data_IF_339952730945
#
_entry.id   IF_339952730945
#
_cell.length_a   1.000
_cell.length_b   1.000
_cell.length_c   1.000
_cell.angle_alpha   90.00
_cell.angle_beta   90.00
_cell.angle_gamma   90.00
#
_symmetry.space_group_name_H-M   'P 1'
#
loop_
_entity.id
_entity.type
_entity.pdbx_description
1 polymer ?
#
# COMPACT_ATOMS: atom_id res chain seq x y z
N UNK A 1 3.49 -44.20 12.60
CA UNK A 1 4.94 -44.62 13.24
C UNK A 1 5.61 -43.65 14.36
N UNK A 2 5.91 -44.38 15.85
CA UNK A 2 6.57 -43.39 16.33
C UNK A 2 8.09 -42.59 15.99
N UNK A 3 8.22 -41.36 15.63
CA UNK A 3 9.24 -40.93 14.92
C UNK A 3 9.99 -40.18 16.23
N UNK A 4 11.70 -40.10 16.55
CA UNK A 4 12.11 -39.50 17.29
C UNK A 4 12.97 -38.19 16.21
N UNK A 5 12.31 -36.82 16.51
CA UNK A 5 13.26 -35.79 16.05
C UNK A 5 13.76 -35.57 17.15
N UNK A 6 15.12 -34.92 16.48
CA UNK A 6 16.22 -34.08 17.02
C UNK A 6 16.86 -32.98 16.14
N UNK A 7 15.82 -32.27 17.22
CA UNK A 7 16.12 -30.69 16.33
C UNK A 7 17.31 -30.03 16.86
N UNK A 8 18.42 -29.37 16.20
CA UNK A 8 19.12 -28.60 16.48
C UNK A 8 18.91 -26.90 16.63
N UNK A 9 19.25 -26.42 17.07
CA UNK A 9 19.30 -24.73 17.03
C UNK A 9 20.20 -24.28 16.96
N UNK A 10 20.66 -23.60 16.21
CA UNK A 10 22.31 -23.03 15.85
C UNK A 10 21.92 -21.60 16.14
N UNK A 11 21.90 -21.39 17.26
CA UNK A 11 22.09 -19.06 17.15
C UNK A 11 23.22 -18.95 16.16
N UNK A 12 23.44 -18.20 14.80
CA UNK A 12 24.02 -17.67 14.43
C UNK A 12 24.71 -16.23 14.72
N UNK A 13 25.88 -15.61 14.26
CA UNK A 13 25.76 -14.55 14.71
C UNK A 13 25.37 -13.69 14.21
N UNK A 14 24.16 -12.56 14.83
CA UNK A 14 23.89 -11.52 14.10
C UNK A 14 24.35 -10.08 14.43
N UNK A 15 25.80 -10.33 14.53
CA UNK A 15 27.03 -9.09 14.69
C UNK A 15 27.22 -8.86 13.63
N UNK A 16 26.65 -7.35 13.12
CA UNK A 16 27.54 -6.41 12.40
C UNK A 16 27.59 -6.02 10.87
N UNK A 17 26.70 -6.07 10.25
CA UNK A 17 27.05 -4.80 8.98
C UNK A 17 27.69 -3.41 10.07
N UNK A 18 28.96 -3.51 9.43
CA UNK A 18 29.61 -2.46 9.41
C UNK A 18 29.73 -1.50 8.82
N UNK A 19 28.97 -0.16 8.15
CA UNK A 19 29.71 0.70 7.51
C UNK A 19 29.69 2.36 8.63
N UNK A 20 31.48 1.99 8.47
CA UNK A 20 31.93 3.10 9.30
C UNK A 20 31.63 4.65 8.37
N UNK A 21 30.83 5.53 8.61
CA UNK A 21 30.84 6.76 7.93
C UNK A 21 31.93 7.63 9.39
N UNK A 22 32.95 7.96 8.52
CA UNK A 22 33.97 8.72 8.77
C UNK A 22 33.65 10.50 9.06
N UNK A 23 32.79 10.89 10.37
CA UNK A 23 32.72 12.05 9.94
C UNK A 23 32.52 12.75 11.31
N UNK A 24 33.08 14.17 12.45
CA UNK A 24 32.87 14.05 13.84
C UNK A 24 32.05 14.88 14.18
N UNK A 25 31.25 14.03 15.01
CA UNK A 25 30.83 14.37 16.57
C UNK A 25 30.12 13.66 17.02
N UNK A 26 30.67 13.06 18.40
CA UNK A 26 30.63 12.44 18.89
C UNK A 26 29.40 11.81 20.12
N UNK A 27 29.11 10.03 19.74
CA UNK A 27 28.54 9.50 20.94
C UNK A 27 29.71 8.66 21.22
N UNK A 28 30.43 8.37 22.56
CA UNK A 28 31.14 7.34 23.18
C UNK A 28 29.98 6.41 23.68
N UNK A 29 29.96 5.18 23.00
CA UNK A 29 29.99 4.00 23.59
C UNK A 29 29.14 2.97 22.90
N UNK A 30 30.02 2.03 22.42
CA UNK A 30 28.93 1.34 21.14
C UNK A 30 28.20 0.02 22.32
N UNK A 31 26.62 0.85 22.97
CA UNK A 31 25.42 -0.06 23.28
C UNK A 31 25.82 -1.25 22.45
N UNK A 32 25.88 -2.37 23.67
CA UNK A 32 25.44 -4.20 23.40
C UNK A 32 24.23 -4.47 23.12
N UNK A 33 23.58 -4.92 22.39
CA UNK A 33 22.04 -4.99 22.17
C UNK A 33 21.97 -6.79 22.40
N UNK A 34 21.86 -7.03 23.47
CA UNK A 34 21.26 -8.53 23.36
C UNK A 34 19.74 -8.48 23.33
N UNK A 35 19.21 -8.92 21.99
CA UNK A 35 17.67 -9.31 21.83
C UNK A 35 17.29 -10.32 22.61
N UNK A 36 16.34 -10.75 23.29
CA UNK A 36 15.78 -11.99 23.93
C UNK A 36 14.81 -12.33 22.34
N UNK A 37 15.09 -13.30 21.95
CA UNK A 37 14.27 -13.89 20.96
C UNK A 37 13.47 -14.95 21.27
N UNK A 38 12.13 -14.60 21.12
CA UNK A 38 11.19 -15.73 22.05
C UNK A 38 10.17 -16.74 20.73
N UNK A 39 10.24 -17.77 20.62
CA UNK A 39 9.74 -18.39 19.56
C UNK A 39 8.49 -19.65 20.53
N UNK A 40 7.37 -19.44 19.49
CA UNK A 40 6.47 -20.72 19.58
C UNK A 40 6.90 -21.82 18.81
N UNK A 41 7.18 -23.08 18.75
CA UNK A 41 7.04 -24.18 18.11
C UNK A 41 6.13 -25.33 18.28
N UNK A 42 5.30 -25.33 17.08
CA UNK A 42 4.12 -26.22 16.70
C UNK A 42 4.95 -27.62 15.63
N UNK A 43 4.67 -28.68 16.37
CA UNK A 43 4.95 -29.87 15.39
C UNK A 43 3.78 -30.62 14.99
N UNK A 44 3.35 -31.00 14.23
CA UNK A 44 1.62 -31.50 13.36
C UNK A 44 0.78 -30.56 13.69
N UNK A 45 0.58 -29.33 14.10
CA UNK A 45 -0.27 -28.36 14.35
C UNK A 45 -0.49 -28.47 15.87
N UNK A 46 0.48 -29.25 16.83
CA UNK A 46 0.74 -28.97 17.81
C UNK A 46 1.62 -27.91 18.39
N UNK A 47 1.28 -27.32 19.55
CA UNK A 47 2.14 -26.62 20.01
C UNK A 47 2.90 -27.06 21.28
N UNK A 48 4.34 -27.28 20.88
CA UNK A 48 4.91 -28.19 22.05
C UNK A 48 6.12 -27.23 22.72
N UNK A 49 6.66 -25.84 22.06
CA UNK A 49 7.15 -24.90 22.93
C UNK A 49 6.34 -23.98 22.78
N UNK A 50 6.26 -22.93 24.22
CA UNK A 50 5.95 -21.69 24.25
C UNK A 50 6.97 -20.97 24.96
N UNK A 51 6.82 -19.42 24.74
CA UNK A 51 7.50 -18.64 24.85
C UNK A 51 9.21 -18.77 24.92
N UNK A 52 9.85 -19.44 23.70
CA UNK A 52 11.24 -20.55 23.61
C UNK A 52 12.07 -19.30 23.73
N UNK A 53 13.02 -18.97 24.43
CA UNK A 53 14.26 -17.71 24.90
C UNK A 53 15.55 -18.92 24.28
N UNK A 54 15.84 -18.52 23.16
CA UNK A 54 17.26 -19.45 22.79
C UNK A 54 17.95 -18.95 22.99
N UNK A 55 18.73 -17.89 23.67
CA UNK A 55 19.75 -16.64 23.95
C UNK A 55 19.31 -17.31 25.83
N UNK A 56 18.51 -17.39 26.39
CA UNK A 56 18.32 -17.89 27.78
C UNK A 56 19.27 -19.85 27.97
N UNK A 57 18.45 -20.30 26.89
CA UNK A 57 19.11 -21.40 26.69
C UNK A 57 19.83 -22.07 26.43
N UNK A 58 21.02 -21.22 25.30
CA UNK A 58 22.28 -21.16 25.04
C UNK A 58 23.38 -20.12 26.49
N UNK A 59 22.89 -20.48 27.62
CA UNK A 59 22.94 -19.53 28.79
C UNK A 59 24.23 -18.42 28.05
N UNK A 60 23.64 -17.47 27.19
CA UNK A 60 24.48 -16.28 26.73
C UNK A 60 25.68 -16.62 25.62
N UNK A 61 25.89 -17.42 25.01
CA UNK A 61 27.08 -17.93 24.47
C UNK A 61 26.68 -18.25 22.87
N UNK A 62 27.43 -17.70 22.03
CA UNK A 62 26.95 -17.79 20.65
C UNK A 62 27.94 -18.49 20.45
N UNK A 63 27.15 -19.35 18.96
CA UNK A 63 27.60 -20.74 19.12
C UNK A 63 27.47 -21.81 19.38
N UNK A 64 26.54 -21.75 20.76
CA UNK A 64 26.33 -23.34 21.12
C UNK A 64 25.12 -23.69 20.47
N UNK A 65 24.94 -24.60 20.52
CA UNK A 65 23.51 -25.88 19.61
C UNK A 65 22.86 -25.85 20.86
N UNK A 66 21.54 -25.62 20.73
CA UNK A 66 20.23 -26.00 21.15
C UNK A 66 19.65 -27.25 20.73
N UNK A 67 19.71 -28.18 21.64
CA UNK A 67 19.66 -29.19 20.89
C UNK A 67 18.02 -30.12 21.82
N UNK A 68 17.41 -29.96 20.84
CA UNK A 68 15.53 -30.83 21.83
C UNK A 68 15.17 -32.04 21.09
N UNK A 69 14.97 -32.70 22.06
CA UNK A 69 14.43 -34.36 21.29
C UNK A 69 13.03 -34.38 22.01
N UNK A 70 11.68 -35.07 20.70
CA UNK A 70 10.68 -35.11 21.24
C UNK A 70 9.82 -36.18 19.91
N UNK A 71 9.27 -36.67 21.16
CA UNK A 71 8.59 -38.19 20.23
C UNK A 71 7.35 -37.84 19.56
N UNK A 72 7.27 -37.44 18.26
CA UNK A 72 5.97 -36.98 17.47
C UNK A 72 5.48 -38.74 17.13
N UNK A 73 4.54 -38.57 16.81
CA UNK A 73 3.39 -39.59 15.91
C UNK A 73 3.39 -39.30 14.81
N UNK A 74 4.04 -39.51 13.49
CA UNK A 74 3.54 -38.97 12.19
C UNK A 74 2.42 -39.77 11.85
N UNK A 75 1.40 -39.46 11.06
CA UNK A 75 0.62 -40.20 10.30
C UNK A 75 0.40 -40.24 9.42
N UNK A 76 1.52 -38.87 8.39
CA UNK A 76 1.49 -38.87 6.82
C UNK A 76 3.31 -38.86 6.66
N UNK A 77 3.50 -39.09 4.96
CA UNK A 77 4.96 -39.88 5.40
C UNK A 77 5.70 -38.72 5.52
N UNK A 78 5.24 -37.48 6.23
CA UNK A 78 6.15 -36.05 6.34
C UNK A 78 6.21 -35.61 7.58
N UNK A 79 6.88 -34.54 8.35
CA UNK A 79 7.16 -34.37 9.07
C UNK A 79 6.78 -32.86 9.38
N UNK A 80 5.59 -32.50 9.67
CA UNK A 80 5.92 -30.62 9.78
C UNK A 80 6.01 -30.09 11.02
N UNK A 81 6.90 -29.13 10.96
CA UNK A 81 7.04 -28.41 12.05
C UNK A 81 6.90 -26.32 11.77
N UNK A 82 6.37 -25.59 12.56
CA UNK A 82 6.46 -24.37 12.99
C UNK A 82 7.07 -23.84 13.81
N UNK A 83 7.91 -22.63 13.54
CA UNK A 83 8.09 -21.58 14.66
C UNK A 83 7.57 -20.11 14.18
N UNK A 84 7.03 -19.72 15.22
CA UNK A 84 6.57 -18.29 14.98
C UNK A 84 7.26 -17.51 16.29
N UNK A 85 7.32 -16.24 16.12
CA UNK A 85 7.86 -15.33 17.00
C UNK A 85 6.98 -14.90 18.38
N UNK A 86 6.97 -14.85 19.18
CA UNK A 86 6.22 -15.14 20.46
C UNK A 86 6.05 -13.34 20.68
N UNK A 87 6.65 -12.35 20.09
CA UNK A 87 6.52 -10.90 20.34
C UNK A 87 7.25 -9.72 21.56
N UNK A 88 7.61 -10.95 22.46
CA UNK A 88 7.68 -10.51 24.10
C UNK A 88 9.55 -9.76 24.11
N UNK A 89 9.69 -9.19 24.00
CA UNK A 89 10.70 -8.24 24.63
C UNK A 89 10.83 -6.80 24.05
N UNK A 90 12.05 -5.56 24.22
CA UNK A 90 12.15 -4.18 24.17
C UNK A 90 11.20 -3.77 22.83
N UNK A 91 9.95 -3.57 22.40
CA UNK A 91 9.14 -3.15 21.90
C UNK A 91 9.51 -1.78 20.93
N UNK A 92 11.00 -1.43 21.76
CA UNK A 92 10.49 0.37 21.58
C UNK A 92 12.48 0.47 21.19
N UNK A 93 11.66 0.86 19.69
CA UNK A 93 12.81 1.98 18.94
C UNK A 93 12.38 3.09 19.00
N UNK A 94 13.77 4.00 19.61
CA UNK A 94 13.67 5.64 19.65
C UNK A 94 12.75 5.77 18.42
N UNK A 95 11.34 6.95 18.50
CA UNK A 95 11.02 7.38 17.40
C UNK A 95 12.18 8.27 16.93
N UNK A 96 12.34 8.24 16.06
CA UNK A 96 13.74 9.13 15.37
C UNK A 96 12.87 9.47 13.99
N UNK A 97 12.80 10.61 14.09
CA UNK A 97 12.08 11.76 12.54
C UNK A 97 12.72 11.13 11.40
N UNK A 98 11.90 10.85 10.95
CA UNK A 98 12.40 9.89 9.38
C UNK A 98 12.52 11.22 8.32
N UNK A 99 13.12 12.34 8.51
CA UNK A 99 13.49 13.49 7.60
C UNK A 99 14.88 12.73 6.82
N UNK A 100 14.91 11.89 5.79
CA UNK A 100 16.01 11.88 5.15
C UNK A 100 16.82 10.85 4.58
N UNK A 101 15.85 9.78 4.42
CA UNK A 101 16.76 8.60 3.43
C UNK A 101 16.15 8.37 2.28
N UNK A 102 17.19 8.68 1.09
CA UNK A 102 16.69 9.01 -0.30
C UNK A 102 15.55 8.47 -0.64
N UNK A 103 14.52 9.90 -1.25
CA UNK A 103 13.80 9.64 -1.99
C UNK A 103 13.02 8.62 -3.04
N UNK A 104 14.04 7.57 -3.09
CA UNK A 104 13.43 6.56 -3.82
C UNK A 104 12.55 5.31 -3.31
N UNK A 105 11.52 4.54 -3.79
CA UNK A 105 10.40 4.05 -3.29
C UNK A 105 11.60 2.91 -2.70
N UNK A 106 10.82 1.97 -2.00
CA UNK A 106 11.48 0.52 -1.40
C UNK A 106 11.30 -0.94 -2.75
N UNK A 107 12.38 -1.09 -3.03
CA UNK A 107 12.48 -2.39 -4.10
C UNK A 107 11.72 -3.52 -3.25
N UNK A 108 10.41 -4.63 -3.82
CA UNK A 108 10.25 -5.67 -3.04
C UNK A 108 10.36 -6.68 -4.34
N UNK A 109 10.50 -7.91 -3.22
CA UNK A 109 10.85 -9.02 -4.40
C UNK A 109 8.98 -9.62 -4.65
N UNK A 110 9.23 -10.45 -5.79
CA UNK A 110 8.20 -10.75 -6.15
C UNK A 110 7.19 -12.04 -4.87
N UNK A 111 8.78 -12.67 -4.82
CA UNK A 111 8.10 -13.29 -3.87
C UNK A 111 7.60 -13.23 -2.39
N UNK A 112 8.18 -11.94 -2.10
CA UNK A 112 7.70 -11.32 -0.73
C UNK A 112 6.07 -10.60 -1.08
N UNK A 113 5.93 -10.23 -2.09
CA UNK A 113 4.31 -9.76 -2.03
C UNK A 113 3.60 -10.74 -2.35
N UNK A 114 3.58 -11.87 -3.03
CA UNK A 114 3.24 -13.41 -3.30
C UNK A 114 2.56 -13.95 -2.14
N UNK A 115 3.77 -13.73 -1.49
CA UNK A 115 3.56 -14.45 0.30
C UNK A 115 2.52 -13.21 1.02
N UNK A 116 3.20 -12.18 1.23
CA UNK A 116 2.40 -10.85 1.61
C UNK A 116 0.79 -11.05 1.43
N UNK A 117 0.32 -11.38 0.37
CA UNK A 117 -1.09 -11.29 -0.31
C UNK A 117 -2.05 -12.97 -0.27
N UNK A 118 -0.96 -13.85 -0.15
CA UNK A 118 -1.52 -15.30 0.20
C UNK A 118 -1.71 -15.77 -1.48
N UNK A 119 -0.71 -15.30 -2.21
CA UNK A 119 -0.74 -15.95 -3.68
C UNK A 119 -1.75 -15.14 -4.34
N UNK A 120 -2.00 -13.74 -3.94
CA UNK A 120 -3.12 -12.75 -4.78
C UNK A 120 -4.54 -13.45 -4.40
N UNK A 121 -4.38 -13.96 -3.24
CA UNK A 121 -6.30 -14.36 -2.89
C UNK A 121 -7.13 -13.75 -3.34
N UNK A 122 -8.24 -14.40 -4.06
CA UNK A 122 -9.24 -13.36 -4.36
C UNK A 122 -9.94 -12.48 -3.15
N UNK A 123 -9.95 -13.90 -2.15
CA UNK A 123 -10.55 -13.12 -1.14
C UNK A 123 -9.88 -11.85 -0.44
N UNK A 124 -8.43 -11.23 -0.31
CA UNK A 124 -7.82 -10.38 -0.50
C UNK A 124 -8.18 -9.28 -0.89
N UNK A 125 -8.85 -9.56 -2.38
CA UNK A 125 -9.33 -8.37 -3.25
C UNK A 125 -9.84 -7.35 -2.95
N UNK A 126 -9.44 -5.96 -2.70
CA UNK A 126 -9.94 -4.46 -2.40
C UNK A 126 -10.66 -4.28 -3.50
N UNK A 127 -10.29 -4.09 -4.95
CA UNK A 127 -10.59 -3.93 -5.96
C UNK A 127 -10.08 -3.75 -7.25
N UNK A 128 -10.65 -3.68 -8.05
CA UNK A 128 -10.38 -4.23 -9.59
C UNK A 128 -10.46 -2.58 -10.35
N UNK A 129 -9.17 -1.61 -10.92
CA UNK A 129 -9.46 -0.99 -11.38
C UNK A 129 -9.19 -0.89 -12.95
N UNK A 130 -8.81 -0.23 -13.88
CA UNK A 130 -8.70 -0.01 -15.21
C UNK A 130 -7.05 -0.50 -15.36
N UNK A 131 -6.48 -0.45 -14.57
CA UNK A 131 -4.99 -1.20 -14.69
C UNK A 131 -4.55 -2.33 -13.64
N UNK A 132 -5.45 -2.86 -12.95
CA UNK A 132 -5.62 -4.53 -12.59
C UNK A 132 -6.11 -4.29 -11.21
N UNK A 133 -5.85 -5.83 -10.70
CA UNK A 133 -6.54 -6.04 -9.29
C UNK A 133 -5.60 -5.39 -8.23
N UNK A 134 -6.41 -4.98 -6.77
CA UNK A 134 -5.38 -4.20 -5.83
C UNK A 134 -5.59 -5.43 -4.70
N UNK A 135 -4.66 -5.83 -3.98
CA UNK A 135 -4.81 -6.62 -3.00
C UNK A 135 -4.13 -6.02 -1.59
N UNK A 136 -5.02 -6.75 -0.55
CA UNK A 136 -4.94 -6.17 0.70
C UNK A 136 -3.40 -7.24 1.11
N UNK A 137 -2.48 -6.94 1.54
CA UNK A 137 -1.78 -7.93 2.78
C UNK A 137 -2.06 -8.27 4.14
N UNK A 138 -1.71 -9.38 4.23
CA UNK A 138 -1.73 -9.40 5.46
C UNK A 138 -0.72 -9.27 6.87
N UNK A 139 -1.12 -8.60 8.17
CA UNK A 139 0.13 -8.24 9.04
C UNK A 139 0.57 -9.75 9.23
N UNK A 140 2.38 -10.19 8.91
CA UNK A 140 2.51 -11.76 9.48
C UNK A 140 3.50 -11.23 10.31
N UNK A 141 3.58 -11.60 11.43
CA UNK A 141 4.68 -12.03 12.52
C UNK A 141 5.46 -13.20 12.10
N UNK A 142 6.77 -13.14 11.66
CA UNK A 142 7.84 -14.34 11.49
C UNK A 142 7.56 -15.49 11.90
N UNK A 143 7.67 -16.05 10.87
CA UNK A 143 7.71 -17.98 11.14
C UNK A 143 7.27 -18.75 10.12
N UNK A 144 8.76 -19.66 10.55
CA UNK A 144 9.47 -20.58 9.33
C UNK A 144 8.65 -22.07 9.63
N UNK A 145 8.71 -22.37 8.43
CA UNK A 145 7.70 -23.89 7.88
C UNK A 145 8.98 -25.26 7.57
N UNK A 146 9.04 -26.01 8.94
CA UNK A 146 10.25 -26.94 7.96
C UNK A 146 9.67 -28.38 7.62
N UNK A 147 9.56 -28.96 6.78
CA UNK A 147 8.99 -30.02 6.21
C UNK A 147 10.11 -31.40 5.69
N UNK A 148 9.56 -32.13 6.74
CA UNK A 148 11.58 -33.48 6.53
C UNK A 148 10.43 -34.74 6.28
N UNK A 149 10.99 -35.77 4.84
CA UNK A 149 10.50 -37.13 5.11
C UNK A 149 11.97 -37.90 5.19
N UNK A 150 11.10 -39.45 5.43
CA UNK A 150 12.67 -40.29 6.09
C UNK A 150 13.35 -41.01 4.82
N UNK A 151 13.56 -40.19 3.65
CA UNK A 151 14.08 -41.13 2.42
C UNK A 151 15.06 -39.68 2.12
N UNK A 152 15.02 -38.43 2.48
CA UNK A 152 15.57 -37.46 1.71
C UNK A 152 16.79 -36.62 3.01
N UNK A 153 17.65 -36.09 2.70
CA UNK A 153 18.38 -34.70 3.41
C UNK A 153 16.95 -33.80 3.69
N UNK A 154 16.81 -33.30 5.31
CA UNK A 154 15.78 -32.11 5.12
C UNK A 154 16.14 -31.11 4.06
N UNK A 155 14.80 -31.03 3.43
CA UNK A 155 14.87 -30.25 2.06
C UNK A 155 14.17 -29.49 3.38
N UNK A 156 15.06 -28.39 3.26
CA UNK A 156 15.09 -26.64 3.58
C UNK A 156 14.20 -26.26 2.43
N UNK A 157 12.90 -26.20 2.81
CA UNK A 157 12.23 -25.34 2.12
C UNK A 157 12.37 -23.98 3.02
N UNK A 158 13.23 -23.34 2.79
CA UNK A 158 13.55 -22.01 2.79
C UNK A 158 12.09 -21.79 2.57
N UNK A 159 11.19 -21.23 3.01
CA UNK A 159 10.14 -20.11 2.81
C UNK A 159 11.09 -19.47 3.88
N UNK A 160 11.61 -18.65 2.69
CA UNK A 160 12.48 -17.33 2.31
C UNK A 160 11.52 -16.25 2.38
N UNK A 161 10.13 -16.14 2.84
CA UNK A 161 9.44 -15.54 2.68
C UNK A 161 9.65 -14.68 4.18
N UNK A 162 11.05 -13.96 3.94
CA UNK A 162 10.82 -12.41 4.00
C UNK A 162 9.68 -11.54 4.08
N UNK A 163 8.80 -11.36 4.81
CA UNK A 163 7.90 -10.08 4.73
C UNK A 163 7.65 -9.26 5.63
N UNK A 164 8.19 -8.27 5.77
CA UNK A 164 7.87 -7.62 6.45
C UNK A 164 8.81 -5.88 5.75
N UNK A 165 7.49 -4.32 5.57
CA UNK A 165 8.22 -3.32 5.92
C UNK A 165 7.96 -3.58 7.87
N UNK A 166 9.22 -3.06 8.21
CA UNK A 166 9.49 -3.78 9.85
C UNK A 166 9.12 -3.56 11.15
N UNK A 167 7.79 -2.82 10.85
CA UNK A 167 6.61 -1.73 11.57
C UNK A 167 5.20 -3.48 11.75
N UNK A 168 5.23 -4.03 10.97
CA UNK A 168 4.17 -4.72 10.44
C UNK A 168 2.67 -4.07 10.18
N UNK A 169 2.98 -3.16 9.31
CA UNK A 169 2.16 -2.55 8.95
C UNK A 169 1.41 -3.17 7.87
N UNK A 170 -0.03 -2.74 8.02
CA UNK A 170 -0.99 -3.77 6.26
C UNK A 170 -0.67 -2.73 5.59
N UNK A 171 -0.41 -3.40 3.89
CA UNK A 171 -0.01 -2.43 3.10
C UNK A 171 -1.08 -2.88 1.85
N UNK A 172 -1.47 -2.12 1.35
CA UNK A 172 -2.22 -2.22 -0.92
C UNK A 172 -1.36 -2.86 -1.80
N UNK A 173 -1.17 -3.36 -2.11
CA UNK A 173 -0.55 -4.49 -3.27
C UNK A 173 -1.09 -4.26 -4.63
N UNK A 174 -0.80 -3.22 -5.57
CA UNK A 174 -1.35 -3.32 -6.81
C UNK A 174 -0.50 -3.66 -7.92
N UNK A 175 -1.60 -4.72 -8.17
CA UNK A 175 -1.15 -5.31 -9.21
C UNK A 175 -1.02 -4.68 -11.36
N UNK A 176 -0.49 -4.51 -12.14
CA UNK A 176 -0.61 -3.81 -12.94
C UNK A 176 -0.36 -4.84 -14.29
N UNK A 177 -1.28 -4.83 -15.01
CA UNK A 177 -1.77 -5.17 -16.47
C UNK A 177 -0.59 -5.05 -17.40
N UNK A 178 0.53 -5.78 -17.70
CA UNK A 178 1.24 -5.16 -18.26
C UNK A 178 1.16 -5.74 -19.82
N UNK A 179 -0.61 -6.31 -20.19
CA UNK A 179 -1.11 -6.57 -21.35
C UNK A 179 -1.23 -5.88 -22.72
N UNK A 180 -0.67 -4.71 -22.34
CA UNK A 180 -1.19 -3.16 -22.84
C UNK A 180 -0.02 -2.08 -23.00
N UNK A 181 0.56 -1.94 -23.52
CA UNK A 181 1.73 -0.81 -23.55
C UNK A 181 1.27 0.57 -22.93
N UNK A 182 0.08 0.86 -22.27
CA UNK A 182 -0.61 1.71 -21.73
C UNK A 182 -0.22 1.69 -20.47
N UNK A 183 -0.23 0.24 -19.80
CA UNK A 183 -0.11 -0.04 -18.79
C UNK A 183 1.47 -0.42 -18.35
N UNK A 184 2.39 -0.44 -18.95
CA UNK A 184 3.83 -0.40 -18.87
C UNK A 184 4.01 1.49 -18.99
N UNK A 185 3.13 2.28 -19.45
CA UNK A 185 3.45 3.99 -19.30
C UNK A 185 2.74 4.43 -18.02
N UNK A 186 1.65 3.58 -17.30
CA UNK A 186 1.38 4.35 -16.63
C UNK A 186 2.24 3.73 -15.35
N UNK A 187 2.85 2.48 -15.41
CA UNK A 187 3.58 2.12 -14.41
C UNK A 187 4.83 2.85 -13.91
N UNK A 188 5.33 3.60 -14.87
CA UNK A 188 6.59 4.58 -15.08
C UNK A 188 5.67 5.88 -14.74
N UNK A 189 4.54 6.51 -15.09
CA UNK A 189 4.12 7.76 -14.58
C UNK A 189 3.74 7.41 -13.04
N UNK A 190 3.10 6.62 -12.79
CA UNK A 190 2.88 6.33 -11.58
C UNK A 190 4.05 6.23 -10.42
N UNK A 191 5.19 5.76 -10.47
CA UNK A 191 6.14 6.04 -9.87
C UNK A 191 7.27 7.39 -9.91
N UNK A 192 7.01 7.78 -11.16
CA UNK A 192 8.09 9.18 -11.26
C UNK A 192 7.26 10.45 -10.59
N UNK A 193 5.80 10.05 -10.81
CA UNK A 193 5.13 11.10 -9.89
C UNK A 193 4.97 11.31 -8.32
N UNK A 194 4.38 9.70 -7.83
CA UNK A 194 4.02 9.57 -6.77
C UNK A 194 5.11 9.83 -5.85
N UNK A 195 6.69 9.30 -6.40
CA UNK A 195 7.81 9.03 -5.00
C UNK A 195 8.31 10.49 -5.14
N UNK A 196 7.88 11.74 -5.36
CA UNK A 196 8.57 13.14 -5.52
C UNK A 196 7.58 13.69 -4.81
N UNK A 197 6.72 13.13 -4.36
CA UNK A 197 5.78 13.88 -3.70
C UNK A 197 5.50 13.67 -2.31
N UNK A 198 5.13 13.97 -1.17
CA UNK A 198 4.35 14.01 -0.19
C UNK A 198 3.30 14.45 0.96
N UNK A 199 2.58 14.41 0.70
CA UNK A 199 1.44 15.10 1.67
C UNK A 199 0.27 14.33 2.10
N UNK A 200 -0.58 15.12 2.90
CA UNK A 200 -1.83 13.91 3.79
C UNK A 200 -2.87 13.54 3.17
N UNK A 201 -3.35 14.69 2.07
CA UNK A 201 -4.05 13.94 1.27
C UNK A 201 -3.81 13.55 -0.30
N UNK A 202 -2.72 12.88 0.11
CA UNK A 202 -2.22 11.88 -1.41
C UNK A 202 -1.75 10.80 -0.58
N UNK A 203 -1.94 9.96 -1.45
CA UNK A 203 -1.90 8.15 -1.24
C UNK A 203 -0.32 8.11 -1.09
N UNK A 204 0.17 7.48 0.03
CA UNK A 204 1.80 7.04 0.44
C UNK A 204 2.56 5.94 -0.41
N UNK A 205 3.14 6.00 -1.64
CA UNK A 205 3.86 4.60 -2.13
C UNK A 205 4.85 4.62 -1.48
N UNK A 206 5.03 3.00 -0.75
CA UNK A 206 6.14 2.86 -0.12
C UNK A 206 6.68 1.95 -1.18
N UNK A 207 6.35 1.40 -2.07
CA UNK A 207 7.78 1.00 -3.28
C UNK A 207 7.09 0.42 -4.17
N UNK A 208 7.60 -0.40 -4.76
CA UNK A 208 7.69 -1.38 -6.30
C UNK A 208 8.12 -2.81 -6.63
N UNK A 209 7.55 -3.49 -7.05
CA UNK A 209 8.68 -5.08 -7.62
C UNK A 209 8.59 -4.54 -9.07
N UNK A 210 9.41 -4.84 -9.57
CA UNK A 210 10.04 -5.09 -10.89
C UNK A 210 11.05 -6.58 -10.90
N UNK A 211 10.55 -7.19 -11.71
CA UNK A 211 10.70 -8.36 -11.51
C UNK A 211 10.24 -9.38 -12.87
N UNK A 212 11.08 -9.25 -13.91
CA UNK A 212 10.54 -10.07 -15.35
C UNK A 212 9.17 -9.74 -15.78
N UNK A 213 8.22 -9.71 -15.95
CA UNK A 213 6.85 -9.66 -16.27
C UNK A 213 6.21 -8.77 -15.19
N UNK A 214 6.75 -8.81 -13.98
CA UNK A 214 5.68 -8.85 -12.52
C UNK A 214 6.07 -7.00 -12.50
N UNK A 215 4.76 -6.52 -12.30
CA UNK A 215 5.13 -4.57 -11.97
C UNK A 215 3.93 -4.52 -10.90
N UNK A 216 4.43 -4.16 -10.03
CA UNK A 216 3.33 -4.54 -8.64
C UNK A 216 3.97 -2.97 -8.14
N UNK A 217 3.01 -2.29 -7.51
CA UNK A 217 3.22 -0.89 -6.30
C UNK A 217 2.39 -1.21 -5.34
N UNK A 218 2.92 -0.91 -4.53
CA UNK A 218 2.76 -1.03 -2.85
C UNK A 218 2.57 0.35 -2.14
N UNK A 219 1.57 0.41 -1.69
CA UNK A 219 0.78 1.45 -0.98
C UNK A 219 0.81 1.30 0.56
N UNK A 220 -0.07 2.42 1.00
CA UNK A 220 -0.71 2.74 2.20
C UNK A 220 -1.86 2.58 2.09
N UNK A 221 -1.98 1.24 3.24
CA UNK A 221 -3.60 0.59 3.09
C UNK A 221 -4.88 1.42 3.80
N UNK A 222 -5.92 1.83 3.01
CA UNK A 222 -6.87 2.62 3.30
C UNK A 222 -8.18 1.53 3.81
N UNK A 223 -8.49 1.96 5.22
CA UNK A 223 -9.41 0.70 5.38
C UNK A 223 -10.91 1.04 5.17
N UNK A 224 -11.26 2.26 4.64
CA UNK A 224 -12.86 3.05 4.61
C UNK A 224 -12.59 2.73 2.78
N UNK A 225 -11.68 2.72 2.44
CA UNK A 225 -12.02 1.79 0.64
C UNK A 225 -11.94 3.38 0.09
N UNK A 226 -12.08 3.47 -0.86
CA UNK A 226 -12.84 4.49 -2.06
C UNK A 226 -14.56 5.46 -1.53
N UNK A 227 -14.02 6.80 -1.98
CA UNK A 227 -15.24 7.59 -1.71
C UNK A 227 -16.78 7.16 -2.52
N UNK A 228 -16.47 6.67 -3.57
CA UNK A 228 -17.55 6.09 -4.57
C UNK A 228 -18.33 4.91 -3.71
N UNK A 229 -17.31 4.20 -3.40
CA UNK A 229 -17.72 2.85 -2.42
C UNK A 229 -18.59 3.27 -1.06
N UNK A 230 -18.19 4.49 -0.33
CA UNK A 230 -18.47 5.17 0.64
C UNK A 230 -20.08 5.55 0.34
N UNK A 231 -20.02 6.42 -0.65
CA UNK A 231 -21.04 7.66 -1.21
C UNK A 231 -22.26 6.57 -1.93
N UNK A 232 -22.19 5.65 -2.28
CA UNK A 232 -22.82 5.07 -3.71
C UNK A 232 -23.15 3.31 -3.16
N UNK A 233 -21.89 2.95 -2.36
CA UNK A 233 -21.96 1.49 -2.01
C UNK A 233 -22.72 0.96 -1.09
N UNK A 234 -23.70 -0.11 -1.09
CA UNK A 234 -24.42 -1.05 -0.51
C UNK A 234 -24.28 -1.06 1.27
N UNK A 235 -22.80 -0.51 1.35
CA UNK A 235 -22.74 -0.32 2.85
C UNK A 235 -22.46 1.05 3.32
N UNK A 236 -23.28 1.87 2.99
CA UNK A 236 -22.85 3.58 3.52
C UNK A 236 -22.37 3.40 5.15
N UNK A 237 -21.25 4.33 4.92
CA UNK A 237 -20.95 5.02 6.19
C UNK A 237 -21.55 6.04 5.40
N UNK A 238 -22.68 6.55 6.60
CA UNK A 238 -23.54 7.58 6.14
C UNK A 238 -22.86 8.88 6.76
N UNK A 239 -21.90 9.61 5.61
CA UNK A 239 -21.12 10.98 6.06
C UNK A 239 -22.39 11.99 5.77
N UNK A 240 -22.47 12.32 7.40
CA UNK A 240 -22.65 13.96 7.86
C UNK A 240 -22.48 14.88 7.00
N UNK A 241 -22.71 16.40 6.79
CA UNK A 241 -22.27 17.22 6.05
C UNK A 241 -21.01 17.97 6.07
N UNK A 242 -20.72 17.98 7.92
CA UNK A 242 -19.29 18.56 8.09
C UNK A 242 -18.01 17.79 7.40
N UNK A 243 -18.53 15.92 7.64
CA UNK A 243 -16.84 14.93 6.83
C UNK A 243 -17.35 15.05 5.80
N UNK A 244 -18.29 15.85 4.93
CA UNK A 244 -18.24 15.96 2.91
C UNK A 244 -17.50 16.86 3.20
N UNK A 245 -17.50 17.98 3.85
CA UNK A 245 -17.11 19.26 3.66
C UNK A 245 -15.73 19.08 3.53
N UNK A 246 -14.77 18.52 5.00
CA UNK A 246 -13.68 18.00 5.17
C UNK A 246 -12.92 17.48 4.17
N UNK A 247 -13.38 16.44 3.66
CA UNK A 247 -12.99 15.94 2.23
C UNK A 247 -13.23 16.62 1.37
N UNK A 248 -14.33 17.12 1.23
CA UNK A 248 -13.92 18.49 0.22
C UNK A 248 -12.35 19.11 -0.22
N UNK A 249 -12.80 19.89 1.42
CA UNK A 249 -11.57 20.66 1.72
C UNK A 249 -9.91 19.83 1.92
N UNK A 250 -10.32 18.75 2.18
CA UNK A 250 -8.75 17.78 2.17
C UNK A 250 -8.47 17.12 0.60
N UNK A 251 -8.96 16.86 -0.50
CA UNK A 251 -9.15 16.56 -1.66
C UNK A 251 -8.68 18.05 -2.42
N UNK A 252 -9.03 19.37 -1.87
CA UNK A 252 -8.74 21.08 -2.60
C UNK A 252 -7.63 21.10 -2.36
N UNK A 253 -7.10 20.65 -0.74
CA UNK A 253 -5.49 20.93 -0.75
C UNK A 253 -4.54 19.62 -0.96
N UNK A 254 -4.88 18.68 -1.49
CA UNK A 254 -4.42 17.74 -2.14
C UNK A 254 -3.83 18.16 -3.62
N UNK A 255 -4.87 19.01 -4.23
CA UNK A 255 -4.39 19.40 -5.96
C UNK A 255 -3.64 20.50 -5.82
N UNK A 256 -3.78 21.57 -4.60
CA UNK A 256 -3.20 22.97 -4.74
C UNK A 256 -1.93 22.49 -4.26
N UNK A 257 -1.64 21.61 -3.40
CA UNK A 257 -0.26 21.06 -3.35
C UNK A 257 0.36 20.60 -4.47
N UNK A 258 -0.24 19.08 -5.78
CA UNK A 258 0.48 19.14 -6.74
C UNK A 258 0.33 20.26 -7.73
N UNK A 259 -0.66 21.22 -8.02
CA UNK A 259 -0.46 22.26 -8.58
C UNK A 259 0.65 23.41 -8.38
N UNK A 260 1.07 23.72 -7.41
CA UNK A 260 1.25 25.51 -7.11
C UNK A 260 2.73 24.77 -5.59
N UNK A 261 2.49 24.05 -4.71
CA UNK A 261 3.23 23.91 -3.47
C UNK A 261 4.52 22.82 -3.65
N UNK A 262 4.10 21.43 -4.35
CA UNK A 262 5.17 20.61 -4.80
C UNK A 262 6.55 21.20 -5.06
N UNK A 263 7.38 20.64 -5.28
CA UNK A 263 8.91 20.58 -6.12
C UNK A 263 8.29 20.82 -7.77
N UNK A 264 7.90 19.79 -8.16
CA UNK A 264 7.59 19.66 -9.52
C UNK A 264 5.89 19.99 -9.59
N UNK A 265 5.78 20.54 -10.34
CA UNK A 265 3.79 20.56 -10.73
C UNK A 265 3.77 19.70 -11.38
N UNK A 266 2.80 18.91 -11.17
CA UNK A 266 1.72 17.51 -11.15
C UNK A 266 -0.01 18.02 -11.64
N UNK A 267 -0.10 17.49 -12.53
CA UNK A 267 -1.37 17.43 -13.13
C UNK A 267 -1.87 15.93 -12.90
N UNK A 268 -3.15 15.60 -12.30
CA UNK A 268 -3.19 14.26 -11.97
C UNK A 268 -3.65 13.58 -13.15
N UNK A 269 -5.15 14.53 -14.08
CA UNK A 269 -5.79 13.90 -15.09
C UNK A 269 -6.90 12.93 -14.51
N UNK A 270 -6.96 12.07 -13.52
CA UNK A 270 -8.18 11.35 -13.24
C UNK A 270 -8.53 11.59 -11.90
N UNK A 271 -8.64 12.61 -11.66
CA UNK A 271 -9.33 12.82 -10.64
C UNK A 271 -10.96 12.59 -10.36
N UNK A 272 -11.31 11.54 -9.45
CA UNK A 272 -12.85 11.11 -9.73
C UNK A 272 -13.21 10.26 -8.17
N UNK A 273 -14.18 9.95 -7.41
CA UNK A 273 -14.57 9.64 -6.66
C UNK A 273 -14.19 8.18 -5.92
N UNK A 274 -13.47 7.33 -7.41
CA UNK A 274 -13.02 5.73 -7.02
C UNK A 274 -11.53 6.02 -7.07
N UNK A 275 -11.13 7.33 -7.45
CA UNK A 275 -9.85 7.84 -7.31
C UNK A 275 -9.09 8.09 -5.80
N UNK A 276 -10.17 8.66 -4.80
CA UNK A 276 -10.58 9.09 -3.96
C UNK A 276 -10.36 8.08 -2.54
N UNK A 277 -9.31 7.87 -1.86
CA UNK A 277 -9.74 7.11 -0.89
C UNK A 277 -9.99 7.54 0.49
N UNK A 278 -10.55 6.92 1.53
CA UNK A 278 -10.61 7.63 2.95
C UNK A 278 -9.27 6.38 3.86
N UNK A 279 -8.62 7.13 4.96
CA UNK A 279 -8.19 6.73 5.70
C UNK A 279 -9.46 6.40 6.83
N UNK A 280 -8.48 6.09 8.09
CA UNK A 280 -9.40 5.38 9.22
C UNK A 280 -10.38 7.05 10.08
N UNK A 281 -9.81 7.61 9.45
CA UNK A 281 -10.45 9.08 10.31
C UNK A 281 -11.48 9.43 9.40
N UNK A 282 -11.90 9.10 8.44
CA UNK A 282 -12.40 9.57 6.96
C UNK A 282 -11.57 10.68 6.43
N UNK A 283 -10.52 10.93 6.21
CA UNK A 283 -9.78 12.03 5.92
C UNK A 283 -8.85 11.29 4.34
N UNK A 284 -9.41 12.32 3.37
CA UNK A 284 -9.37 12.21 2.14
C UNK A 284 -8.06 11.85 1.32
N UNK A 285 -7.67 10.59 0.78
CA UNK A 285 -6.28 10.67 -0.14
C UNK A 285 -6.66 10.28 -1.45
N UNK A 286 -5.76 11.06 -2.05
CA UNK A 286 -6.04 11.15 -3.53
C UNK A 286 -4.84 10.12 -4.13
N UNK A 287 -5.37 8.82 -5.40
CA UNK A 287 -4.88 7.91 -5.80
C UNK A 287 -4.55 7.92 -7.23
N UNK A 288 -4.42 6.76 -7.59
CA UNK A 288 -3.55 6.79 -9.17
C UNK A 288 -3.08 7.50 -9.53
N UNK A 289 -2.08 8.09 -9.57
CA UNK A 289 -0.97 8.33 -10.27
C UNK A 289 -0.90 8.06 -11.90
N UNK A 290 -1.54 6.96 -12.55
CA UNK A 290 -1.19 6.37 -13.45
C UNK A 290 -1.49 7.32 -14.65
N UNK A 291 -2.22 8.32 -14.64
CA UNK A 291 -2.56 8.99 -15.73
C UNK A 291 -1.47 10.60 -15.63
N UNK A 292 -1.02 10.58 -14.30
CA UNK A 292 -0.63 11.72 -13.92
C UNK A 292 0.85 12.33 -14.88
N UNK A 293 0.89 13.71 -15.24
CA UNK A 293 1.78 14.48 -16.04
C UNK A 293 2.28 15.67 -15.10
N UNK A 294 3.91 15.78 -15.26
CA UNK A 294 4.94 16.82 -14.98
C UNK A 294 4.26 17.95 -15.90
N UNK A 295 4.23 19.06 -15.08
CA UNK A 295 3.94 20.11 -16.20
C UNK A 295 5.26 21.01 -15.92
N UNK A 296 5.44 21.68 -17.32
CA UNK A 296 6.46 22.66 -17.58
C UNK A 296 5.98 24.24 -17.29
N UNK A 297 6.80 24.84 -16.00
CA UNK A 297 6.15 26.22 -15.43
C UNK A 297 6.20 27.55 -17.20
N UNK A 298 7.37 27.11 -17.67
CA UNK A 298 7.21 27.96 -19.13
C UNK A 298 6.13 27.80 -20.05
N UNK A 299 5.04 27.12 -19.84
CA UNK A 299 4.11 26.52 -20.95
C UNK A 299 2.45 27.29 -20.44
N UNK A 300 2.09 27.77 -21.01
CA UNK A 300 0.41 28.32 -20.89
C UNK A 300 -0.33 26.49 -20.78
N UNK A 301 0.33 25.53 -21.94
CA UNK A 301 -0.75 24.47 -21.92
C UNK A 301 0.46 22.88 -22.11
N UNK A 302 0.21 22.13 -21.66
CA UNK A 302 0.88 20.62 -22.85
C UNK A 302 -0.11 19.97 -23.42
N UNK A 303 0.43 19.91 -24.83
CA UNK A 303 -0.83 18.98 -25.58
C UNK A 303 -0.71 17.43 -26.06
N UNK A 304 -0.62 16.55 -24.82
CA UNK A 304 -0.48 15.25 -24.94
C UNK A 304 -1.46 14.36 -25.30
N UNK A 305 -1.45 13.17 -25.23
CA UNK A 305 -2.76 12.54 -25.62
C UNK A 305 -3.89 12.62 -24.87
N UNK A 306 -5.14 13.02 -25.01
CA UNK A 306 -6.25 13.03 -24.81
C UNK A 306 -6.56 11.35 -23.32
N UNK A 307 -6.39 11.60 -22.17
CA UNK A 307 -6.85 10.52 -21.85
C UNK A 307 -7.31 11.29 -20.30
N UNK A 308 -8.66 10.38 -19.44
CA UNK A 308 -8.98 11.01 -18.59
C UNK A 308 -10.30 9.52 -18.23
N UNK A 309 -10.97 9.96 -17.43
CA UNK A 309 -12.27 9.28 -17.11
C UNK A 309 -13.27 10.05 -18.00
N UNK A 310 -14.38 9.77 -18.74
CA UNK A 310 -15.51 10.77 -19.57
C UNK A 310 -16.48 10.98 -18.40
N UNK A 311 -17.07 11.96 -18.26
CA UNK A 311 -17.88 12.52 -17.05
C UNK A 311 -17.37 13.62 -16.04
N UNK A 312 -15.79 13.15 -16.25
CA UNK A 312 -14.83 13.84 -15.58
C UNK A 312 -13.34 14.93 -16.52
N UNK A 313 -13.98 14.99 -17.28
CA UNK A 313 -12.75 15.44 -18.23
C UNK A 313 -13.19 17.18 -19.10
N UNK A 314 -12.44 17.90 -18.48
CA UNK A 314 -12.65 19.29 -18.78
C UNK A 314 -12.92 19.18 -20.29
N UNK A 315 -13.61 20.06 -20.87
CA UNK A 315 -14.53 20.35 -22.28
C UNK A 315 -12.91 20.86 -22.84
N UNK A 316 -12.38 21.71 -22.73
CA UNK A 316 -11.60 22.53 -23.07
C UNK A 316 -10.13 21.52 -23.61
N UNK A 317 -10.01 20.53 -22.57
CA UNK A 317 -9.04 19.30 -22.55
C UNK A 317 -9.32 18.19 -23.56
N UNK A 318 -10.63 17.85 -23.18
CA UNK A 318 -10.79 17.39 -24.25
C UNK A 318 -11.30 17.40 -25.77
N UNK A 319 -11.86 18.54 -26.11
CA UNK A 319 -11.74 19.07 -27.61
C UNK A 319 -10.37 19.40 -28.03
N UNK A 320 -9.64 20.19 -26.91
CA UNK A 320 -8.25 21.00 -27.93
C UNK A 320 -6.61 20.27 -27.42
N UNK A 321 -6.79 19.33 -26.72
CA UNK A 321 -5.51 18.14 -26.25
C UNK A 321 -4.65 19.01 -25.42
N UNK A 322 -5.28 20.57 -25.11
CA UNK A 322 -5.00 21.32 -24.26
C UNK A 322 -4.98 21.50 -22.94
N UNK A 323 -3.92 20.45 -22.03
CA UNK A 323 -3.66 20.14 -20.74
C UNK A 323 -3.28 21.47 -19.89
N UNK A 324 -3.93 21.63 -18.98
CA UNK A 324 -3.57 22.74 -17.88
C UNK A 324 -3.71 22.24 -16.24
N UNK A 325 -3.48 22.81 -15.32
CA UNK A 325 -3.89 22.31 -13.67
C UNK A 325 -5.48 22.25 -14.20
N UNK A 326 -5.87 23.44 -14.32
CA UNK A 326 -7.39 23.60 -14.69
C UNK A 326 -8.19 22.69 -15.00
N UNK A 327 -7.61 21.28 -15.50
CA UNK A 327 -8.52 20.36 -16.06
C UNK A 327 -8.46 19.54 -14.89
N UNK A 328 -7.80 19.34 -14.03
CA UNK A 328 -8.06 18.71 -12.66
C UNK A 328 -8.99 19.09 -11.48
N UNK A 329 -9.06 20.94 -11.93
CA UNK A 329 -10.03 22.04 -11.00
C UNK A 329 -11.62 21.74 -11.66
N UNK A 330 -11.85 21.35 -12.85
CA UNK A 330 -12.89 20.88 -13.35
C UNK A 330 -13.04 19.24 -12.97
N UNK A 331 -12.79 18.78 -12.98
CA UNK A 331 -12.53 16.82 -12.41
C UNK A 331 -13.07 17.13 -10.61
N UNK A 332 -12.75 18.46 -10.24
CA UNK A 332 -12.33 18.18 -8.87
C UNK A 332 -14.16 18.76 -8.60
N UNK A 333 -14.60 19.56 -9.86
CA UNK A 333 -15.70 20.27 -9.06
C UNK A 333 -17.13 19.30 -10.00
N UNK A 334 -16.99 18.72 -10.54
CA UNK A 334 -17.84 17.84 -10.30
C UNK A 334 -18.06 16.21 -9.26
N UNK A 335 -16.17 15.84 -8.36
CA UNK A 335 -16.45 15.50 -7.62
C UNK A 335 -17.22 16.32 -6.86
N UNK A 336 -17.17 17.08 -6.05
CA UNK A 336 -17.55 18.09 -5.17
C UNK A 336 -19.06 17.87 -5.60
N UNK A 337 -19.89 18.04 -6.67
CA UNK A 337 -20.89 18.07 -7.17
C UNK A 337 -21.88 16.49 -6.76
N UNK A 338 -20.88 15.50 -6.78
CA UNK A 338 -21.25 14.40 -6.43
C UNK A 338 -21.32 13.55 -4.65
N UNK A 339 -20.07 14.69 -3.97
CA UNK A 339 -20.37 14.26 -2.70
C UNK A 339 -21.25 15.23 -1.72
N UNK A 340 -21.64 16.56 -2.50
CA UNK A 340 -22.81 17.30 -2.43
C UNK A 340 -24.19 16.48 -2.43
N UNK A 341 -24.47 16.10 -3.67
CA UNK A 341 -25.68 15.42 -3.77
C UNK A 341 -25.91 13.61 -3.32
N UNK A 342 -25.01 13.09 -3.30
CA UNK A 342 -24.91 11.76 -3.12
C UNK A 342 -25.20 11.28 -3.82
N UNK A 343 -25.02 11.63 -5.35
CA UNK A 343 -25.53 10.99 -6.82
C UNK A 343 -24.18 11.04 -7.30
N UNK A 344 -24.40 9.98 -8.40
CA UNK A 344 -23.17 9.45 -9.41
C UNK A 344 -23.28 10.46 -10.36
N UNK A 345 -22.24 11.20 -11.13
CA UNK A 345 -22.29 12.25 -11.90
C UNK A 345 -22.58 11.18 -13.80
N UNK A 346 -23.48 10.14 -13.88
CA UNK A 346 -23.96 9.58 -14.93
C UNK A 346 -25.19 7.89 -14.01
N UNK A 347 -26.43 8.81 -14.36
CA UNK A 347 -27.53 7.48 -13.72
C UNK A 347 -28.58 7.41 -14.82
N UNK A 348 -28.28 5.98 -15.92
CA UNK A 348 -29.17 5.60 -16.44
C UNK A 348 -30.70 5.39 -16.02
N UNK A 349 -31.04 5.38 -15.01
CA UNK A 349 -32.27 5.02 -14.39
C UNK A 349 -32.87 6.13 -13.64
N UNK A 350 -32.31 7.37 -14.06
CA UNK A 350 -33.52 8.73 -13.94
C UNK A 350 -33.87 9.22 -15.24
N UNK A 351 -34.58 10.30 -15.36
CA UNK A 351 -35.48 10.81 -16.51
C UNK A 351 -34.40 11.41 -17.59
N UNK A 352 -34.97 11.83 -18.31
CA UNK A 352 -33.82 11.80 -19.51
C UNK A 352 -33.06 13.25 -19.31
N UNK A 353 -33.50 14.51 -18.69
CA UNK A 353 -33.04 15.36 -18.18
C UNK A 353 -32.45 15.51 -16.93
N UNK A 354 -32.52 14.47 -16.57
CA UNK A 354 -31.71 14.32 -14.93
C UNK A 354 -30.72 13.50 -14.83
N UNK A 355 -30.38 12.83 -16.06
CA UNK A 355 -29.34 11.79 -16.33
C UNK A 355 -27.94 12.01 -16.08
N UNK A 356 -27.97 13.34 -16.17
CA UNK A 356 -26.51 13.80 -16.30
C UNK A 356 -26.05 14.97 -14.76
N UNK A 357 -25.58 14.30 -14.02
CA UNK A 357 -25.46 15.36 -12.74
C UNK A 357 -25.29 16.64 -13.19
N UNK A 358 -24.48 17.20 -13.92
CA UNK A 358 -24.12 18.54 -14.39
C UNK A 358 -25.19 19.37 -15.01
N UNK A 359 -26.10 18.78 -16.03
CA UNK A 359 -27.10 18.89 -16.52
C UNK A 359 -28.21 19.58 -15.89
N UNK A 360 -28.27 18.44 -15.01
CA UNK A 360 -29.50 18.59 -13.70
C UNK A 360 -29.35 19.87 -12.87
N UNK A 361 -28.21 19.96 -12.06
CA UNK A 361 -27.10 21.05 -10.83
C UNK A 361 -27.43 22.24 -12.16
N UNK A 362 -27.37 22.27 -13.54
CA UNK A 362 -27.31 23.82 -13.99
C UNK A 362 -28.44 23.72 -14.25
N UNK A 363 -30.13 22.67 -14.45
CA UNK A 363 -31.42 23.37 -14.65
C UNK A 363 -31.80 23.86 -13.30
N UNK A 364 -31.53 23.37 -12.04
CA UNK A 364 -32.08 24.28 -10.89
C UNK A 364 -31.36 25.26 -10.23
N UNK A 365 -30.03 25.48 -11.25
CA UNK A 365 -29.41 26.48 -10.16
C UNK A 365 -30.00 27.77 -11.38
N UNK A 366 -30.55 28.10 -12.20
CA UNK A 366 -30.57 28.75 -12.96
C UNK A 366 -31.85 29.87 -11.84
N UNK A 367 -32.21 29.61 -10.83
CA UNK A 367 -32.83 30.30 -9.99
C UNK A 367 -32.19 31.48 -8.81
N UNK A 368 -30.66 31.09 -8.49
CA UNK A 368 -30.10 32.09 -7.22
C UNK A 368 -28.19 31.58 -7.95
N UNK A 369 -27.00 32.67 -7.34
CA UNK A 369 -26.14 33.07 -8.40
C UNK A 369 -25.49 32.01 -7.17
N UNK A 370 -25.05 30.64 -7.45
CA UNK A 370 -24.07 29.30 -6.73
C UNK A 370 -22.90 29.57 -7.78
N UNK A 371 -23.12 29.97 -8.88
CA UNK A 371 -22.54 29.23 -10.03
C UNK A 371 -20.88 30.42 -10.31
N UNK A 372 -20.01 30.70 -9.24
CA UNK A 372 -19.22 31.09 -9.40
C UNK A 372 -17.92 30.09 -8.69
N UNK A 373 -17.77 29.18 -8.67
CA UNK A 373 -17.07 27.81 -8.35
C UNK A 373 -16.34 26.92 -9.02
N UNK A 374 -17.13 27.22 -10.59
CA UNK A 374 -16.71 25.68 -11.42
C UNK A 374 -16.75 25.95 -12.62
N UNK A 375 -16.67 27.14 -13.18
CA UNK A 375 -16.72 27.91 -14.23
C UNK A 375 -14.88 28.37 -14.61
#
# INVERSE_FOLDING_TARGET
MDWVLRMVITLWNFSSQKSEILGPMRWMSLGRRVFDIYIYIYIQGKLEFKDFNIVKEVEGTPLRDVVKELKVQVSENYLEIHFFWAGKGTCCFPTQDFLGMDGRPYTFSYVELRAATDDFNPANKLGEGGFGPVYRSYQFLFGFVLVTSKFNTPELFCCDQQVTLEDGRVVAVKQLSIASHQGKSQFVAEIATISVVQHCSLVKLYGCCIEGDKRLLVYEYLKNKSLDQVLFGNRSLSLNWPTRFDICLGIARGLAYLHEESRLQIVHRDVKVSNILLDSDLNPKISDFGLAKLYDDEKTHISPRVVGTIGYLALEYAMRGHLTKKADVFSFGVVALEIVNGRLNFDSNLEEDEVYLLEWVWSITHFEPLCVLIL
#
